data_IF_058504446764
#
_entry.id   IF_058504446764
#
_cell.length_a   1.000
_cell.length_b   1.000
_cell.length_c   1.000
_cell.angle_alpha   90.00
_cell.angle_beta   90.00
_cell.angle_gamma   90.00
#
_symmetry.space_group_name_H-M   'P 1'
#
loop_
_entity.id
_entity.type
_entity.pdbx_description
1 polymer ?
#
# COMPACT_ATOMS: atom_id res chain seq x y z
N UNK A 1 65.93 -46.87 -33.81
CA UNK A 1 66.81 -45.52 -34.17
C UNK A 1 65.92 -45.06 -34.38
N UNK A 2 65.77 -43.78 -34.10
CA UNK A 2 66.20 -42.93 -33.09
C UNK A 2 65.98 -41.43 -33.73
N UNK A 3 65.67 -40.31 -32.79
CA UNK A 3 65.61 -39.17 -32.94
C UNK A 3 64.16 -38.02 -33.47
N UNK A 4 63.25 -37.49 -33.09
CA UNK A 4 63.97 -35.81 -32.40
C UNK A 4 63.99 -34.86 -33.82
N UNK A 5 63.57 -33.56 -33.72
CA UNK A 5 62.90 -32.49 -33.04
C UNK A 5 62.60 -31.65 -33.97
N UNK A 6 60.99 -30.97 -33.99
CA UNK A 6 60.70 -29.56 -33.56
C UNK A 6 59.32 -29.21 -33.89
N UNK A 7 58.62 -28.37 -32.53
CA UNK A 7 58.27 -27.27 -32.46
C UNK A 7 57.80 -26.26 -33.16
N UNK A 8 56.35 -26.69 -33.01
CA UNK A 8 55.37 -25.72 -33.03
C UNK A 8 53.84 -25.38 -32.17
N UNK A 9 54.09 -25.07 -31.12
CA UNK A 9 52.95 -24.53 -30.29
C UNK A 9 51.89 -23.66 -30.96
N UNK A 10 50.56 -24.14 -30.87
CA UNK A 10 49.15 -23.11 -30.15
C UNK A 10 48.25 -24.16 -30.88
N UNK A 11 47.78 -24.34 -28.87
CA UNK A 11 47.23 -24.14 -28.02
C UNK A 11 45.27 -24.00 -28.69
N UNK A 12 45.06 -25.18 -28.23
CA UNK A 12 43.61 -25.65 -27.22
C UNK A 12 42.52 -24.70 -27.75
N UNK A 13 41.52 -25.78 -28.14
CA UNK A 13 40.62 -26.20 -26.83
C UNK A 13 39.52 -27.36 -26.89
N UNK A 14 40.10 -28.02 -25.54
CA UNK A 14 38.88 -29.14 -25.27
C UNK A 14 37.54 -29.09 -25.25
N UNK A 15 36.47 -29.58 -25.80
CA UNK A 15 35.03 -30.01 -25.45
C UNK A 15 35.02 -30.31 -23.43
N UNK A 16 34.55 -29.34 -23.53
CA UNK A 16 33.87 -29.84 -21.95
C UNK A 16 32.80 -29.75 -22.09
N UNK A 17 32.12 -31.76 -21.74
CA UNK A 17 30.90 -32.06 -21.85
C UNK A 17 30.07 -30.34 -20.81
N UNK A 18 28.54 -30.15 -21.14
CA UNK A 18 28.00 -29.07 -21.49
C UNK A 18 27.12 -29.94 -20.04
N UNK A 19 27.23 -29.52 -18.89
CA UNK A 19 25.92 -30.04 -17.71
C UNK A 19 24.97 -29.73 -18.04
N UNK A 20 23.96 -30.26 -18.25
CA UNK A 20 22.67 -29.48 -17.98
C UNK A 20 21.75 -29.51 -16.97
N UNK A 21 21.76 -28.32 -16.69
CA UNK A 21 21.02 -27.60 -15.77
C UNK A 21 19.48 -28.03 -15.62
N UNK A 22 19.41 -28.33 -14.47
CA UNK A 22 17.50 -28.66 -14.73
C UNK A 22 16.43 -27.56 -14.71
N UNK A 23 16.01 -27.23 -15.34
CA UNK A 23 15.17 -26.01 -16.07
C UNK A 23 14.23 -26.05 -14.86
N UNK A 24 14.66 -25.05 -13.40
CA UNK A 24 13.02 -24.96 -12.75
C UNK A 24 11.72 -24.54 -13.78
N UNK A 25 10.97 -25.49 -13.46
CA UNK A 25 9.66 -24.81 -14.03
C UNK A 25 9.35 -24.53 -12.39
N UNK A 26 9.32 -22.44 -12.65
CA UNK A 26 8.36 -22.34 -11.92
C UNK A 26 6.64 -22.81 -11.44
N UNK A 27 6.10 -22.67 -10.72
CA UNK A 27 4.90 -23.13 -10.27
C UNK A 27 4.34 -21.69 -11.22
N UNK A 28 3.39 -22.17 -12.27
CA UNK A 28 2.44 -20.76 -13.07
C UNK A 28 1.74 -20.77 -11.87
N UNK A 29 1.90 -19.60 -11.31
CA UNK A 29 0.39 -18.56 -10.61
C UNK A 29 -0.40 -18.66 -11.91
N UNK A 30 -1.32 -18.65 -12.18
CA UNK A 30 -2.64 -17.94 -12.88
C UNK A 30 -2.44 -16.13 -12.90
N UNK A 31 -2.38 -15.77 -13.58
CA UNK A 31 -2.09 -13.57 -12.90
C UNK A 31 -3.78 -13.94 -11.89
N UNK A 32 -3.18 -12.23 -11.74
CA UNK A 32 -3.94 -12.09 -10.34
C UNK A 32 -5.33 -11.49 -11.22
N UNK A 33 -6.58 -11.64 -10.74
CA UNK A 33 -7.67 -11.50 -11.37
C UNK A 33 -8.25 -9.65 -11.55
N UNK A 34 -8.39 -9.34 -12.60
CA UNK A 34 -8.49 -7.72 -13.25
C UNK A 34 -8.74 -6.77 -12.07
N UNK A 35 -8.80 -5.97 -11.58
CA UNK A 35 -9.40 -4.69 -11.20
C UNK A 35 -11.18 -5.03 -11.70
N UNK A 36 -12.36 -4.58 -10.97
CA UNK A 36 -13.45 -3.99 -11.55
C UNK A 36 -13.21 -2.84 -12.46
N UNK A 37 -13.64 -2.69 -13.95
CA UNK A 37 -13.52 -1.64 -14.91
C UNK A 37 -13.98 -0.53 -14.77
N UNK A 38 -15.46 -0.14 -13.69
CA UNK A 38 -15.48 0.30 -13.16
C UNK A 38 -15.83 0.30 -11.65
N UNK A 39 -14.89 1.41 -10.76
CA UNK A 39 -15.13 1.44 -9.19
C UNK A 39 -16.14 2.46 -9.32
N UNK A 40 -17.49 2.36 -8.87
CA UNK A 40 -18.47 3.03 -8.35
C UNK A 40 -17.95 3.35 -7.04
N UNK A 41 -18.15 4.92 -6.15
CA UNK A 41 -17.64 4.90 -5.13
C UNK A 41 -19.32 5.24 -4.69
N UNK A 42 -19.24 4.84 -2.98
CA UNK A 42 -20.28 5.64 -2.24
C UNK A 42 -20.89 7.04 -2.22
N UNK A 43 -22.27 7.31 -2.47
CA UNK A 43 -22.19 8.90 -2.45
C UNK A 43 -21.59 9.70 -1.19
N UNK A 44 -21.84 9.30 -0.44
CA UNK A 44 -20.95 9.84 0.70
C UNK A 44 -19.36 10.03 0.28
N UNK A 45 -18.37 8.86 0.12
CA UNK A 45 -17.44 9.02 -0.48
C UNK A 45 -17.07 9.92 -1.67
N UNK A 46 -17.96 10.07 -2.14
CA UNK A 46 -18.06 10.60 -4.09
C UNK A 46 -18.00 12.45 -3.51
N UNK A 47 -19.21 12.40 -2.29
CA UNK A 47 -18.72 13.56 -1.93
C UNK A 47 -18.38 14.14 -1.24
N UNK A 48 -17.38 13.64 -0.38
CA UNK A 48 -16.55 13.83 0.92
C UNK A 48 -15.30 14.64 -0.24
N UNK A 49 -15.25 14.03 -1.55
CA UNK A 49 -13.82 14.04 -2.18
C UNK A 49 -14.21 15.06 -3.61
N UNK A 50 -15.30 15.74 -3.58
CA UNK A 50 -16.23 15.95 -4.59
C UNK A 50 -15.81 17.83 -4.20
N UNK A 51 -16.32 17.96 -2.56
CA UNK A 51 -16.52 19.40 -2.66
C UNK A 51 -15.13 19.96 -2.22
N UNK A 52 -14.82 21.19 -2.50
CA UNK A 52 -14.26 21.75 -2.05
C UNK A 52 -12.88 22.14 -0.64
N UNK A 53 -12.03 21.74 -0.54
CA UNK A 53 -11.58 22.33 0.76
C UNK A 53 -11.63 23.85 1.41
N UNK A 54 -11.46 23.83 2.83
CA UNK A 54 -11.45 25.88 2.69
C UNK A 54 -12.58 26.14 2.82
N UNK A 55 -13.79 25.48 2.83
CA UNK A 55 -15.33 26.12 2.56
C UNK A 55 -15.71 26.70 3.55
N UNK A 56 -14.88 26.41 5.05
CA UNK A 56 -15.41 26.92 6.70
C UNK A 56 -14.63 27.37 7.06
N UNK A 57 -14.83 28.65 7.78
CA UNK A 57 -13.98 29.74 8.52
C UNK A 57 -13.23 28.67 9.91
N UNK A 58 -11.76 29.11 9.80
CA UNK A 58 -11.67 28.65 11.12
C UNK A 58 -12.08 29.66 12.32
N UNK A 59 -11.77 29.13 13.58
CA UNK A 59 -12.26 30.35 15.04
C UNK A 59 -10.81 30.48 15.51
N UNK A 60 -10.41 31.79 15.34
CA UNK A 60 -9.11 32.42 15.97
C UNK A 60 -8.70 31.73 16.96
N UNK A 61 -9.02 31.26 17.76
CA UNK A 61 -8.78 30.97 19.27
C UNK A 61 -9.10 29.09 19.65
N UNK A 62 -9.98 28.59 18.78
CA UNK A 62 -10.18 27.15 18.61
C UNK A 62 -9.32 26.36 17.50
N UNK A 63 -8.01 26.22 18.37
CA UNK A 63 -7.20 24.88 17.81
C UNK A 63 -7.48 23.65 17.76
N UNK A 64 -9.16 22.86 17.92
CA UNK A 64 -9.58 21.75 17.95
C UNK A 64 -9.31 21.23 16.45
N UNK A 65 -9.79 22.16 15.66
CA UNK A 65 -9.70 21.58 14.15
C UNK A 65 -8.62 21.35 13.50
N UNK A 66 -7.83 22.09 14.16
CA UNK A 66 -6.15 22.29 13.76
C UNK A 66 -5.11 20.91 14.11
N UNK A 67 -5.97 20.44 15.79
CA UNK A 67 -5.03 19.28 16.37
C UNK A 67 -5.97 18.07 15.36
N UNK A 68 -6.97 18.16 15.32
CA UNK A 68 -7.50 16.99 14.67
C UNK A 68 -7.60 16.53 13.86
N UNK A 69 -7.46 17.78 12.58
CA UNK A 69 -6.70 17.57 11.09
C UNK A 69 -5.54 16.66 11.09
N UNK A 70 -4.59 17.73 12.17
CA UNK A 70 -3.11 16.74 11.99
C UNK A 70 -3.09 15.46 12.45
N UNK A 71 -4.42 15.07 13.79
CA UNK A 71 -4.18 13.63 14.22
C UNK A 71 -4.85 12.72 13.10
N UNK A 72 -5.53 13.27 12.43
CA UNK A 72 -6.31 12.40 10.82
C UNK A 72 -5.07 12.41 10.41
N UNK A 73 -4.13 13.17 9.94
CA UNK A 73 -3.27 12.62 9.14
C UNK A 73 -1.85 11.46 9.45
N UNK A 74 -1.84 11.96 10.79
CA UNK A 74 -0.89 10.98 11.68
C UNK A 74 -1.60 9.76 11.66
N UNK A 75 -2.37 9.33 12.24
CA UNK A 75 -3.40 8.11 11.98
C UNK A 75 -3.43 7.32 10.94
N UNK A 76 -3.93 8.14 9.58
CA UNK A 76 -3.71 7.45 8.05
C UNK A 76 -2.00 6.90 7.99
N UNK A 77 -1.15 7.52 8.33
CA UNK A 77 0.34 7.35 8.22
C UNK A 77 0.63 5.95 9.01
N UNK A 78 0.11 6.28 10.52
CA UNK A 78 0.38 4.92 11.48
C UNK A 78 -0.45 3.87 10.96
N UNK A 79 -1.71 4.03 10.57
CA UNK A 79 -2.65 2.80 10.15
C UNK A 79 -2.18 2.09 9.05
N UNK A 80 -1.74 3.12 7.73
CA UNK A 80 -1.22 2.34 6.88
C UNK A 80 0.08 1.53 6.92
N UNK A 81 1.24 1.98 7.76
CA UNK A 81 2.22 0.90 8.13
C UNK A 81 1.41 -0.39 9.02
N UNK A 82 1.28 -0.22 9.76
CA UNK A 82 0.39 -1.10 10.54
C UNK A 82 -0.48 -2.54 9.98
N UNK A 83 -0.62 -2.06 8.35
CA UNK A 83 -1.12 -2.99 7.45
C UNK A 83 -0.07 -3.90 7.20
N UNK A 84 0.73 -3.85 7.15
CA UNK A 84 2.12 -4.76 6.62
C UNK A 84 2.37 -6.24 7.76
N UNK A 85 2.40 -5.71 9.12
CA UNK A 85 2.05 -6.84 10.44
C UNK A 85 1.02 -7.46 10.09
N UNK A 86 -0.28 -7.05 10.22
CA UNK A 86 -1.27 -7.50 10.01
C UNK A 86 -1.59 -8.53 8.54
N UNK A 87 -0.70 -8.22 7.40
CA UNK A 87 -0.52 -9.03 6.20
C UNK A 87 0.62 -10.23 6.48
N UNK A 88 1.86 -9.94 7.29
CA UNK A 88 2.58 -11.16 7.63
C UNK A 88 1.89 -11.74 8.93
N UNK A 89 1.24 -11.45 9.33
CA UNK A 89 0.20 -12.29 10.10
C UNK A 89 -0.38 -13.76 10.04
N UNK A 90 -1.53 -12.68 8.22
CA UNK A 90 -2.04 -13.43 8.02
C UNK A 90 -1.18 -14.54 6.53
N UNK A 91 -0.40 -14.19 6.76
CA UNK A 91 0.64 -15.08 5.67
C UNK A 91 1.62 -16.22 6.32
N UNK A 92 1.48 -16.03 7.84
CA UNK A 92 1.94 -17.19 8.95
C UNK A 92 0.97 -18.02 8.69
N UNK A 93 -0.02 -17.35 9.27
CA UNK A 93 -0.95 -18.25 9.51
C UNK A 93 -1.91 -19.36 8.43
N UNK A 94 -1.73 -19.08 7.38
CA UNK A 94 -1.80 -19.58 6.03
C UNK A 94 -0.71 -20.77 5.52
N UNK A 95 0.40 -20.27 6.29
CA UNK A 95 1.51 -21.33 6.20
C UNK A 95 1.50 -22.71 6.92
N UNK A 96 0.99 -22.18 8.48
CA UNK A 96 0.67 -23.45 9.27
C UNK A 96 -0.47 -23.75 9.19
N UNK A 97 -1.80 -23.27 9.14
CA UNK A 97 -3.38 -24.06 9.18
C UNK A 97 -3.34 -25.09 8.23
N UNK A 98 -2.73 -24.72 7.20
CA UNK A 98 -2.78 -25.55 5.71
C UNK A 98 -4.69 -24.88 5.09
N UNK A 99 -4.42 -23.92 5.34
CA UNK A 99 -5.94 -22.77 4.56
C UNK A 99 -6.52 -22.10 5.33
N UNK A 100 -6.66 -22.49 6.65
CA UNK A 100 -7.65 -21.44 7.77
C UNK A 100 -7.23 -20.15 8.37
N UNK A 101 -7.31 -19.50 7.55
CA UNK A 101 -7.23 -18.06 7.77
C UNK A 101 -8.14 -16.79 8.40
N UNK A 102 -9.58 -17.71 8.83
CA UNK A 102 -10.33 -16.69 9.29
C UNK A 102 -10.47 -15.58 10.25
N UNK A 103 -9.62 -15.80 11.48
CA UNK A 103 -9.26 -14.73 12.42
C UNK A 103 -8.54 -13.61 12.05
N UNK A 104 -7.37 -14.12 11.25
CA UNK A 104 -6.21 -13.14 10.59
C UNK A 104 -6.66 -12.15 9.72
N UNK A 105 -7.39 -12.78 9.03
CA UNK A 105 -8.40 -12.08 7.50
C UNK A 105 -9.41 -10.95 8.04
N UNK A 106 -10.18 -11.61 9.26
CA UNK A 106 -10.87 -10.54 9.66
C UNK A 106 -9.95 -8.99 10.43
N UNK A 107 -8.95 -9.63 11.36
CA UNK A 107 -8.40 -8.97 11.44
C UNK A 107 -7.70 -7.77 10.07
N UNK A 108 -7.32 -8.01 9.19
CA UNK A 108 -6.52 -7.22 8.41
C UNK A 108 -7.73 -6.33 8.02
N UNK A 109 -8.82 -6.79 7.67
CA UNK A 109 -10.20 -6.46 7.39
C UNK A 109 -10.74 -5.27 7.97
N UNK A 110 -10.46 -4.97 9.45
CA UNK A 110 -10.76 -4.21 10.57
C UNK A 110 -10.04 -3.38 10.68
N UNK A 111 -8.33 -3.71 10.22
CA UNK A 111 -7.46 -2.28 10.01
C UNK A 111 -7.62 -1.66 8.76
N UNK A 112 -8.40 -2.25 7.76
CA UNK A 112 -8.57 -1.03 6.72
C UNK A 112 -9.71 -0.35 6.45
N UNK A 113 -10.67 -1.13 7.04
CA UNK A 113 -11.89 -0.46 7.87
C UNK A 113 -11.56 1.04 8.50
N UNK A 114 -10.94 0.75 10.21
CA UNK A 114 -10.09 1.62 9.95
C UNK A 114 -8.97 2.68 9.59
N UNK A 115 -8.38 2.38 9.13
CA UNK A 115 -7.88 3.56 7.79
C UNK A 115 -8.60 4.39 7.45
N UNK A 116 -9.97 3.53 6.75
CA UNK A 116 -11.08 3.99 5.81
C UNK A 116 -11.35 5.22 6.41
N UNK A 117 -11.79 5.06 8.16
CA UNK A 117 -12.53 5.68 8.93
C UNK A 117 -11.66 6.95 8.73
N UNK A 118 -9.94 6.75 9.35
CA UNK A 118 -9.25 7.94 9.46
C UNK A 118 -9.33 9.43 7.79
N UNK A 119 -8.92 8.44 6.76
CA UNK A 119 -9.37 9.03 5.64
C UNK A 119 -10.51 10.18 5.59
N UNK A 120 -11.77 9.42 5.76
CA UNK A 120 -13.58 10.31 6.10
C UNK A 120 -13.21 11.37 7.13
N UNK A 121 -12.39 11.47 8.08
CA UNK A 121 -12.33 12.23 9.36
C UNK A 121 -11.75 13.19 8.62
N UNK A 122 -10.07 12.96 7.85
CA UNK A 122 -9.11 13.90 7.23
C UNK A 122 -10.44 14.60 6.27
N UNK A 123 -10.94 14.33 5.35
CA UNK A 123 -11.55 14.52 4.44
C UNK A 123 -12.73 15.56 4.61
N UNK A 124 -13.43 15.23 5.89
CA UNK A 124 -14.35 16.06 6.15
C UNK A 124 -14.17 17.33 6.68
N UNK A 125 -12.72 17.41 8.09
CA UNK A 125 -11.89 18.30 8.35
C UNK A 125 -11.02 19.18 7.23
N UNK A 126 -11.17 18.63 6.26
CA UNK A 126 -10.35 19.52 5.20
C UNK A 126 -11.58 20.93 4.99
N UNK A 127 -12.43 20.76 5.52
CA UNK A 127 -13.47 21.73 4.85
C UNK A 127 -13.35 23.23 5.31
N UNK A 128 -12.98 22.96 6.49
CA UNK A 128 -11.62 24.12 7.22
C UNK A 128 -10.77 24.85 6.67
N UNK A 129 -11.07 25.76 6.49
CA UNK A 129 -9.77 26.75 5.64
C UNK A 129 -8.47 26.98 6.45
N UNK A 130 -7.58 25.68 7.34
CA UNK A 130 -6.62 25.60 7.81
C UNK A 130 -5.04 26.30 7.36
N UNK A 131 -5.33 26.66 6.03
CA UNK A 131 -4.19 27.00 5.14
C UNK A 131 -4.59 27.19 3.93
N UNK A 132 -3.51 27.18 3.23
CA UNK A 132 -3.65 27.84 1.38
C UNK A 132 -3.73 26.72 0.85
N UNK A 133 -2.91 25.44 1.51
CA UNK A 133 -2.70 24.29 0.98
C UNK A 133 -3.51 23.51 1.28
N UNK A 134 -5.18 23.50 1.85
CA UNK A 134 -5.98 22.56 2.77
C UNK A 134 -6.01 21.84 0.87
N UNK A 135 -6.55 22.41 -0.06
CA UNK A 135 -6.94 21.38 -1.12
C UNK A 135 -6.06 20.40 -1.11
N UNK A 136 -4.49 20.96 -1.21
CA UNK A 136 -3.38 19.95 -1.99
C UNK A 136 -3.50 18.68 -1.51
N UNK A 137 -3.61 18.88 -0.16
CA UNK A 137 -3.89 18.02 0.66
C UNK A 137 -5.02 16.67 0.86
N UNK A 138 -6.15 17.56 1.10
CA UNK A 138 -7.03 16.80 0.55
C UNK A 138 -7.26 15.98 -0.87
N UNK A 139 -6.75 16.18 -2.17
CA UNK A 139 -6.45 15.88 -3.03
C UNK A 139 -5.53 14.07 -2.91
N UNK A 140 -4.99 14.72 -2.02
CA UNK A 140 -4.26 13.71 -1.22
C UNK A 140 -4.42 12.74 -0.70
N UNK A 141 -5.37 12.97 0.32
CA UNK A 141 -6.10 12.11 0.80
C UNK A 141 -7.22 11.19 0.19
N UNK A 142 -7.97 11.97 -0.84
CA UNK A 142 -8.70 11.49 -1.74
C UNK A 142 -8.50 10.60 -2.83
N UNK A 143 -7.20 10.66 -3.37
CA UNK A 143 -6.67 9.74 -3.99
C UNK A 143 -6.38 7.85 -3.14
N UNK A 144 -5.74 8.21 -2.10
CA UNK A 144 -5.21 7.59 -0.75
C UNK A 144 -6.51 6.64 -0.54
N UNK A 145 -7.74 7.16 -0.26
CA UNK A 145 -8.97 6.70 -0.32
C UNK A 145 -9.83 5.98 -1.11
N UNK A 146 -8.85 6.48 -2.72
CA UNK A 146 -9.93 5.98 -3.19
C UNK A 146 -9.42 4.43 -3.82
N UNK A 147 -7.82 4.62 -3.82
CA UNK A 147 -7.24 3.58 -3.69
C UNK A 147 -7.51 2.62 -2.60
N UNK A 148 -8.05 2.32 -1.61
CA UNK A 148 -7.90 1.99 -0.13
C UNK A 148 -9.38 1.11 -0.57
N UNK A 149 -10.38 1.88 -1.11
CA UNK A 149 -11.58 1.28 -1.90
C UNK A 149 -11.27 0.42 -2.52
N UNK A 150 -10.43 0.33 -3.27
CA UNK A 150 -10.56 -0.55 -4.54
C UNK A 150 -9.47 -1.64 -3.84
N UNK A 151 -8.64 -1.43 -2.75
CA UNK A 151 -7.59 -2.20 -2.05
C UNK A 151 -8.64 -3.04 -1.13
N UNK A 152 -9.59 -2.36 -0.58
CA UNK A 152 -10.32 -3.90 0.12
C UNK A 152 -11.54 -4.46 -0.69
N UNK A 153 -12.05 -4.35 -1.60
CA UNK A 153 -12.54 -5.09 -2.91
C UNK A 153 -11.59 -6.05 -3.31
N UNK A 154 -10.80 -5.73 -3.66
CA UNK A 154 -9.71 -6.89 -3.97
C UNK A 154 -8.96 -7.79 -3.14
N UNK A 155 -9.07 -7.47 -1.75
CA UNK A 155 -8.57 -8.54 -0.81
C UNK A 155 -9.89 -9.61 -0.48
N UNK A 156 -10.95 -9.32 -0.76
CA UNK A 156 -11.55 -10.54 -0.16
C UNK A 156 -11.90 -11.31 -1.36
N UNK A 157 -11.34 -10.60 -2.87
CA UNK A 157 -11.20 -11.92 -3.81
C UNK A 157 -9.91 -12.66 -4.45
N UNK A 158 -9.08 -11.54 -3.51
CA UNK A 158 -7.55 -12.25 -3.33
C UNK A 158 -7.09 -13.38 -2.59
N UNK A 159 -7.83 -13.26 -1.44
CA UNK A 159 -8.04 -13.98 -0.26
C UNK A 159 -8.70 -15.07 -0.68
N UNK A 160 -10.16 -15.22 -0.87
CA UNK A 160 -10.86 -16.48 -1.53
C UNK A 160 -10.36 -17.64 -2.33
N UNK A 161 -9.27 -17.53 -2.58
CA UNK A 161 -8.57 -18.55 -3.35
C UNK A 161 -7.86 -19.53 -2.90
N UNK A 162 -7.88 -20.57 -2.91
CA UNK A 162 -6.73 -21.88 -2.71
C UNK A 162 -5.35 -21.49 -2.81
N UNK A 163 -4.78 -20.43 -3.24
CA UNK A 163 -3.64 -19.66 -3.01
C UNK A 163 -4.09 -18.32 -3.06
N UNK A 164 -3.83 -17.77 -1.94
CA UNK A 164 -3.90 -16.37 -1.96
C UNK A 164 -2.79 -15.79 -2.64
N UNK A 165 -3.21 -14.11 -2.76
CA UNK A 165 -2.47 -13.17 -3.83
C UNK A 165 -1.55 -12.37 -3.10
N UNK A 166 -0.84 -13.09 -2.15
CA UNK A 166 -0.18 -12.20 -0.94
C UNK A 166 0.58 -10.76 -1.25
N UNK A 167 1.53 -11.15 -2.27
CA UNK A 167 2.34 -10.17 -3.20
C UNK A 167 1.32 -8.91 -3.23
N UNK A 168 0.44 -9.55 -4.42
CA UNK A 168 -0.41 -8.71 -4.79
C UNK A 168 -1.15 -7.33 -3.53
N UNK A 169 -1.53 -7.92 -2.74
CA UNK A 169 -1.58 -7.48 -1.37
C UNK A 169 -0.96 -6.49 -0.86
N UNK A 170 0.61 -7.32 -0.95
CA UNK A 170 1.71 -6.33 -0.33
C UNK A 170 1.62 -5.22 -0.92
N UNK A 171 1.56 -5.11 -2.15
CA UNK A 171 2.12 -4.24 -3.37
C UNK A 171 0.72 -2.82 -2.83
N UNK A 172 -0.54 -3.46 -2.71
CA UNK A 172 -1.69 -2.45 -2.60
C UNK A 172 -0.94 -1.73 -1.27
N UNK A 173 -0.81 -2.24 -0.28
CA UNK A 173 -0.50 -1.92 0.97
C UNK A 173 0.55 -0.85 1.29
N UNK A 174 1.45 -1.72 -0.09
CA UNK A 174 2.67 -0.07 -0.12
C UNK A 174 2.38 1.11 -0.82
N UNK A 175 1.68 0.97 -1.66
CA UNK A 175 0.63 2.18 -2.48
C UNK A 175 0.68 3.25 -0.87
N UNK A 176 -0.61 2.00 -0.10
CA UNK A 176 -1.23 3.23 1.22
C UNK A 176 -0.09 3.33 2.18
N UNK A 177 0.84 3.05 2.29
CA UNK A 177 1.72 3.69 3.41
C UNK A 177 2.47 4.99 2.50
N UNK A 178 2.84 4.42 1.12
CA UNK A 178 3.08 5.80 0.08
C UNK A 178 2.42 6.69 0.50
N UNK A 179 0.67 6.77 0.20
CA UNK A 179 -0.51 7.88 0.41
C UNK A 179 -0.27 8.63 1.91
N UNK A 180 -0.06 7.55 2.64
CA UNK A 180 -0.06 8.19 4.31
C UNK A 180 1.24 9.22 4.61
N UNK A 181 2.35 8.27 3.70
CA UNK A 181 3.29 8.47 4.78
C UNK A 181 3.44 10.14 3.37
N UNK A 182 2.98 11.03 1.97
CA UNK A 182 3.13 11.68 1.66
C UNK A 182 2.36 12.88 1.99
N UNK A 183 1.34 12.29 2.61
CA UNK A 183 0.45 13.10 3.18
C UNK A 183 0.60 13.69 4.43
N UNK A 184 1.28 12.84 5.25
CA UNK A 184 1.59 13.54 6.33
C UNK A 184 3.06 13.98 6.44
N UNK A 185 4.19 14.04 5.37
CA UNK A 185 4.82 14.98 4.88
C UNK A 185 4.60 16.29 4.62
N UNK A 186 3.31 16.52 4.06
CA UNK A 186 3.06 17.49 3.83
C UNK A 186 2.26 18.61 4.94
N UNK A 187 1.36 17.66 5.72
CA UNK A 187 0.52 17.79 6.92
C UNK A 187 2.09 18.32 7.88
N UNK A 188 3.06 18.25 8.39
CA UNK A 188 4.06 18.24 9.06
C UNK A 188 4.81 19.86 9.00
N UNK A 189 4.94 20.05 7.31
CA UNK A 189 5.88 21.34 6.68
C UNK A 189 4.65 22.08 6.92
N UNK A 190 3.53 22.08 7.33
CA UNK A 190 2.29 23.21 7.56
C UNK A 190 2.74 23.65 8.82
N UNK A 191 3.16 24.82 9.21
CA UNK A 191 3.38 25.89 10.63
C UNK A 191 1.97 25.80 10.86
N UNK A 192 1.16 25.56 11.41
CA UNK A 192 -0.04 25.20 12.36
C UNK A 192 0.68 25.97 13.62
N UNK A 193 -0.25 26.93 14.49
CA UNK A 193 0.02 27.65 15.39
C UNK A 193 -0.39 26.29 16.65
N UNK A 194 0.17 24.71 16.45
CA UNK A 194 0.07 24.10 17.03
C UNK A 194 0.82 23.09 17.45
N UNK A 195 1.18 23.09 18.66
CA UNK A 195 2.31 22.00 19.59
C UNK A 195 1.83 20.55 19.76
N UNK A 196 2.35 19.61 18.68
CA UNK A 196 1.81 18.31 18.52
C UNK A 196 2.90 17.63 19.67
N UNK A 197 2.03 17.45 21.02
CA UNK A 197 3.16 16.16 21.88
C UNK A 197 3.36 14.97 21.13
#
# INVERSE_FOLDING_TARGET
MGQCLSLFKSETSSEEGIEMVPIIKFPIVPPPPRPPQHVVYPPSMAELIRVPAGRLPLIPDDDYVLVEYTRAAREIFANANRLTEKLNKLEECHKESNNEIGNAFTILCIFIDRLAKHYEDFLRLSAFNVDQFAQSRKDMASEGYKALYVMKKEVEVLLKKKKPWFNEIRRKIKSQIKHGNGLWEHVQKAKFRVAIE
#
